data_IF_006863269039
#
_entry.id   IF_006863269039
#
_cell.length_a   1.000
_cell.length_b   1.000
_cell.length_c   1.000
_cell.angle_alpha   90.00
_cell.angle_beta   90.00
_cell.angle_gamma   90.00
#
_symmetry.space_group_name_H-M   'P 1'
#
loop_
_entity.id
_entity.type
_entity.pdbx_description
1 polymer ?
#
# COMPACT_ATOMS: atom_id res chain seq x y z
N UNK A 1 17.51 -8.68 -8.70
CA UNK A 1 17.80 -7.20 -8.10
C UNK A 1 17.21 -6.27 -9.03
N UNK A 2 16.27 -5.52 -8.74
CA UNK A 2 15.97 -4.48 -9.61
C UNK A 2 16.32 -3.40 -8.80
N UNK A 3 17.20 -2.35 -9.64
CA UNK A 3 17.79 -1.39 -9.02
C UNK A 3 16.93 -0.70 -9.17
N UNK A 4 16.13 -0.06 -7.69
CA UNK A 4 15.29 1.17 -7.46
C UNK A 4 15.92 2.56 -7.96
N UNK A 5 15.17 2.92 -8.84
CA UNK A 5 15.79 4.07 -9.27
C UNK A 5 15.56 5.05 -8.20
N UNK A 6 16.89 5.96 -8.01
CA UNK A 6 16.72 6.35 -6.19
C UNK A 6 15.68 7.52 -6.40
N UNK A 7 14.59 7.39 -5.69
CA UNK A 7 13.13 8.71 -5.62
C UNK A 7 13.95 9.73 -4.69
N UNK A 8 13.39 10.68 -4.85
CA UNK A 8 13.70 11.56 -3.98
C UNK A 8 12.88 11.29 -2.39
N UNK A 9 13.86 10.85 -1.62
CA UNK A 9 13.83 10.33 -0.70
C UNK A 9 12.64 11.02 0.79
N UNK A 10 11.55 10.64 1.32
CA UNK A 10 10.94 11.92 1.91
C UNK A 10 10.20 13.08 1.29
N UNK A 11 9.97 13.30 -0.06
CA UNK A 11 9.53 14.32 -0.53
C UNK A 11 7.84 14.71 -0.05
N UNK A 12 8.17 15.83 0.76
CA UNK A 12 7.21 16.40 1.14
C UNK A 12 5.75 16.75 0.06
N UNK A 13 4.55 15.98 0.17
CA UNK A 13 3.42 16.50 -0.85
C UNK A 13 2.43 16.64 -0.09
N UNK A 14 1.31 17.55 -0.79
CA UNK A 14 0.01 17.99 -0.09
C UNK A 14 -0.97 17.56 -0.79
N UNK A 15 -0.91 16.74 -2.27
CA UNK A 15 -1.90 16.91 -3.26
C UNK A 15 -1.69 15.16 -4.07
N UNK A 16 -2.22 14.46 -4.81
CA UNK A 16 -1.95 13.30 -4.87
C UNK A 16 -1.07 13.46 -6.33
N UNK A 17 -1.01 14.63 -6.83
CA UNK A 17 -0.52 15.02 -8.39
C UNK A 17 0.88 13.86 -8.82
N UNK A 18 1.95 14.27 -7.61
CA UNK A 18 3.09 13.93 -7.97
C UNK A 18 2.83 12.62 -7.65
N UNK A 19 2.06 11.82 -6.46
CA UNK A 19 2.09 10.27 -6.49
C UNK A 19 1.94 9.86 -7.93
N UNK A 20 0.70 10.33 -8.50
CA UNK A 20 -0.25 9.68 -9.51
C UNK A 20 1.17 9.55 -10.39
N UNK A 21 1.78 10.89 -10.70
CA UNK A 21 2.78 10.91 -11.85
C UNK A 21 3.81 10.08 -11.26
N UNK A 22 4.20 9.27 -10.62
CA UNK A 22 5.23 8.49 -10.12
C UNK A 22 4.70 7.14 -10.29
N UNK A 23 3.25 6.83 -9.76
CA UNK A 23 2.70 5.56 -10.07
C UNK A 23 2.23 5.39 -11.68
N UNK A 24 2.10 6.31 -12.82
CA UNK A 24 2.10 6.31 -13.41
C UNK A 24 3.27 5.99 -14.85
N UNK A 25 4.19 6.52 -14.26
CA UNK A 25 5.99 6.36 -14.62
C UNK A 25 6.23 5.32 -14.67
N UNK A 26 6.03 4.60 -13.34
CA UNK A 26 6.14 3.11 -12.89
C UNK A 26 5.40 2.08 -13.66
N UNK A 27 4.04 2.52 -14.31
CA UNK A 27 3.04 1.79 -14.82
C UNK A 27 3.74 1.56 -16.29
N UNK A 28 3.96 2.62 -16.83
CA UNK A 28 4.62 2.76 -18.24
C UNK A 28 5.86 1.79 -18.33
N UNK A 29 6.96 2.27 -17.21
CA UNK A 29 8.20 1.45 -17.76
C UNK A 29 7.90 -0.05 -17.65
N UNK A 30 7.01 -0.35 -17.13
CA UNK A 30 6.64 -2.05 -16.78
C UNK A 30 6.24 -2.18 -18.31
N UNK A 31 5.22 -1.51 -18.85
CA UNK A 31 4.53 -1.63 -20.44
C UNK A 31 5.48 -0.75 -21.49
N UNK A 32 6.95 -0.65 -21.16
CA UNK A 32 7.71 0.34 -22.10
C UNK A 32 9.11 -0.66 -22.07
N UNK A 33 9.22 -1.24 -21.69
CA UNK A 33 10.80 -2.09 -21.72
C UNK A 33 10.87 -2.83 -22.84
N UNK A 34 10.52 -2.60 -23.78
CA UNK A 34 10.41 -3.68 -25.15
C UNK A 34 10.72 -2.41 -26.31
N UNK A 35 10.73 -1.24 -26.08
CA UNK A 35 10.56 -0.44 -27.47
C UNK A 35 12.07 0.10 -27.87
N UNK A 36 13.01 -0.02 -26.82
CA UNK A 36 14.42 0.53 -26.95
C UNK A 36 15.40 0.01 -27.47
N UNK A 37 14.85 -1.23 -27.64
CA UNK A 37 16.06 -2.72 -28.07
C UNK A 37 15.43 -2.81 -29.89
N UNK A 38 15.93 -2.37 -30.91
CA UNK A 38 16.62 -2.69 -31.49
C UNK A 38 16.91 -3.89 -32.78
N UNK A 39 16.04 -4.69 -32.48
CA UNK A 39 16.71 -6.08 -32.64
C UNK A 39 15.29 -6.77 -33.18
N UNK A 40 15.32 -7.11 -34.40
CA UNK A 40 14.07 -7.53 -35.53
C UNK A 40 14.03 -8.63 -35.79
N UNK A 41 14.08 -9.78 -34.75
CA UNK A 41 14.44 -11.30 -34.92
C UNK A 41 13.00 -11.82 -34.40
N UNK A 42 12.11 -12.68 -35.15
CA UNK A 42 11.31 -13.47 -34.62
C UNK A 42 11.54 -14.03 -33.23
N UNK A 43 12.29 -14.47 -33.36
CA UNK A 43 12.80 -15.15 -31.58
C UNK A 43 12.99 -13.83 -30.82
N UNK A 44 13.31 -12.84 -30.78
CA UNK A 44 13.27 -11.36 -29.81
C UNK A 44 12.04 -11.29 -29.47
N UNK A 45 11.22 -11.19 -30.20
CA UNK A 45 9.77 -10.45 -30.73
C UNK A 45 8.42 -11.82 -29.64
N UNK A 46 8.61 -12.91 -30.15
CA UNK A 46 8.59 -14.23 -29.14
C UNK A 46 8.47 -14.27 -27.57
N UNK A 47 10.51 -13.81 -27.20
CA UNK A 47 10.91 -13.76 -26.46
C UNK A 47 10.44 -12.53 -25.16
N UNK A 48 10.32 -11.30 -25.76
CA UNK A 48 9.49 -9.67 -25.80
C UNK A 48 8.42 -10.28 -25.37
N UNK A 49 7.25 -10.92 -26.13
CA UNK A 49 6.25 -10.89 -25.52
C UNK A 49 6.14 -11.78 -24.21
N UNK A 50 6.71 -13.18 -24.32
CA UNK A 50 6.43 -13.55 -22.94
C UNK A 50 7.15 -12.82 -21.81
N UNK A 51 8.03 -12.35 -22.12
CA UNK A 51 8.51 -11.04 -20.87
C UNK A 51 7.47 -10.55 -20.62
N UNK A 52 7.07 -9.83 -21.18
CA UNK A 52 6.15 -8.60 -21.00
C UNK A 52 4.54 -9.55 -20.61
N UNK A 53 4.22 -10.37 -21.05
CA UNK A 53 2.99 -11.28 -20.18
C UNK A 53 3.27 -11.62 -18.94
N UNK A 54 4.83 -11.82 -18.90
CA UNK A 54 5.13 -12.54 -16.83
C UNK A 54 5.00 -11.07 -16.33
N UNK A 55 5.94 -10.09 -16.67
CA UNK A 55 5.88 -8.97 -15.72
C UNK A 55 4.37 -8.02 -15.91
N UNK A 56 3.38 -8.48 -16.67
CA UNK A 56 1.97 -8.02 -16.92
C UNK A 56 1.26 -8.44 -15.07
N UNK A 57 1.50 -9.74 -14.84
CA UNK A 57 0.87 -10.39 -13.74
C UNK A 57 1.47 -10.19 -12.72
N UNK A 58 2.29 -8.87 -12.12
CA UNK A 58 3.44 -8.42 -10.87
C UNK A 58 2.15 -7.20 -11.14
N UNK A 59 1.63 -6.77 -9.86
CA UNK A 59 1.23 -5.26 -9.76
C UNK A 59 2.07 -4.41 -8.76
N UNK A 60 1.70 -3.40 -9.40
CA UNK A 60 2.72 -2.09 -8.55
C UNK A 60 1.55 -2.09 -6.92
N UNK A 61 2.63 -2.30 -6.36
CA UNK A 61 2.48 -1.98 -4.48
C UNK A 61 2.67 -1.02 -4.27
N UNK A 62 1.34 -0.14 -3.72
CA UNK A 62 1.19 1.19 -3.20
C UNK A 62 1.18 0.63 -1.70
N UNK A 63 2.21 0.96 -0.48
CA UNK A 63 1.36 1.42 0.35
C UNK A 63 1.46 2.63 1.21
N UNK A 64 0.15 2.57 1.98
CA UNK A 64 -0.51 4.33 2.76
C UNK A 64 -0.39 3.95 3.70
N UNK A 65 0.42 4.53 4.73
CA UNK A 65 0.79 4.02 6.07
C UNK A 65 0.75 5.48 6.91
N UNK A 66 0.62 5.22 8.33
CA UNK A 66 0.66 6.27 8.93
C UNK A 66 -0.10 5.91 10.17
N UNK A 67 -0.54 6.74 11.20
CA UNK A 67 -1.30 6.65 12.71
C UNK A 67 -2.51 6.81 12.42
N UNK A 68 -3.05 6.06 13.41
CA UNK A 68 -4.73 5.80 13.60
C UNK A 68 -5.10 7.53 13.41
N UNK A 69 -6.30 8.24 12.43
CA UNK A 69 -6.38 9.23 12.38
C UNK A 69 -5.64 10.21 11.35
N UNK A 70 -5.03 9.65 10.91
CA UNK A 70 -4.21 10.64 9.78
C UNK A 70 -4.92 10.99 8.32
N UNK A 71 -5.44 9.85 7.90
CA UNK A 71 -6.91 9.93 6.79
C UNK A 71 -6.24 9.35 5.77
N UNK A 72 -5.17 8.44 5.86
CA UNK A 72 -4.93 6.96 4.95
C UNK A 72 -5.70 6.27 3.76
N UNK A 73 -7.26 6.26 4.70
CA UNK A 73 -7.88 5.80 4.07
C UNK A 73 -8.54 6.79 2.60
N UNK A 74 -8.71 7.94 3.21
CA UNK A 74 -8.91 8.86 2.25
C UNK A 74 -7.86 9.38 1.20
N UNK A 75 -7.08 9.17 1.33
CA UNK A 75 -6.12 9.46 0.56
C UNK A 75 -5.81 7.63 -0.50
N UNK A 76 -6.28 6.96 0.14
CA UNK A 76 -6.41 5.51 -0.61
C UNK A 76 -7.25 5.65 -1.50
N UNK A 77 -8.62 6.33 -1.41
CA UNK A 77 -9.36 6.35 -2.26
C UNK A 77 -9.60 7.36 -3.58
N UNK A 78 -8.49 8.52 -3.22
CA UNK A 78 -8.10 9.07 -3.90
C UNK A 78 -7.50 8.73 -5.21
N UNK A 79 -6.29 7.84 -4.97
CA UNK A 79 -5.25 7.36 -5.51
C UNK A 79 -6.49 6.22 -6.21
N UNK A 80 -6.96 5.68 -5.77
CA UNK A 80 -8.17 4.50 -6.48
C UNK A 80 -8.87 4.82 -7.55
N UNK A 81 -9.87 6.00 -7.67
CA UNK A 81 -10.47 6.79 -7.90
C UNK A 81 -9.30 7.47 -9.43
N UNK A 82 -8.36 8.00 -9.02
CA UNK A 82 -7.53 8.67 -9.97
C UNK A 82 -6.88 7.30 -10.83
N UNK A 83 -6.15 6.92 -10.45
CA UNK A 83 -5.66 5.65 -11.01
C UNK A 83 -6.82 4.58 -12.49
N UNK A 84 -7.77 4.50 -11.86
CA UNK A 84 -8.94 4.18 -12.26
C UNK A 84 -9.43 4.72 -13.58
N UNK A 85 -9.52 6.07 -13.45
CA UNK A 85 -9.89 7.30 -14.59
C UNK A 85 -8.96 7.19 -15.27
N UNK A 86 -7.52 7.21 -14.98
CA UNK A 86 -6.61 6.92 -15.83
C UNK A 86 -6.73 5.36 -17.06
N UNK A 87 -7.03 4.53 -16.28
CA UNK A 87 -7.87 3.51 -16.73
C UNK A 87 -7.43 1.99 -16.57
N UNK A 88 -6.39 2.16 -15.10
CA UNK A 88 -5.62 1.09 -14.21
C UNK A 88 -6.79 0.15 -13.47
N UNK A 89 -6.93 -0.90 -13.59
CA UNK A 89 -7.23 -1.81 -12.37
C UNK A 89 -6.58 -1.97 -11.07
N UNK A 90 -7.32 -1.40 -9.90
CA UNK A 90 -6.71 -1.08 -9.07
C UNK A 90 -7.57 -2.08 -7.74
N UNK A 91 -7.33 -2.30 -7.13
CA UNK A 91 -7.35 -3.37 -5.73
C UNK A 91 -7.14 -2.45 -4.29
N UNK A 92 -7.66 -2.44 -3.62
CA UNK A 92 -7.10 -1.78 -2.18
C UNK A 92 -7.99 -2.51 -1.12
N UNK A 93 -6.83 -2.76 -0.62
CA UNK A 93 -6.68 -3.89 0.74
C UNK A 93 -6.53 -2.40 2.21
N UNK A 94 -7.58 -3.32 3.14
CA UNK A 94 -7.41 -2.48 4.34
C UNK A 94 -6.85 -3.31 5.48
N UNK A 95 -5.67 -2.41 5.77
CA UNK A 95 -4.28 -3.73 7.19
C UNK A 95 -5.81 -3.68 8.23
N UNK A 96 -6.44 -2.65 8.35
CA UNK A 96 -7.84 -3.00 9.43
C UNK A 96 -8.50 -4.50 9.72
N UNK A 97 -8.54 -5.09 8.42
CA UNK A 97 -8.81 -6.47 7.78
C UNK A 97 -7.85 -7.63 8.18
N UNK A 98 -6.16 -7.39 8.85
CA UNK A 98 -5.44 -8.30 8.75
C UNK A 98 -5.39 -8.18 10.60
N UNK A 99 -5.70 -7.10 11.21
CA UNK A 99 -5.37 -6.99 12.72
C UNK A 99 -6.39 -7.60 13.26
N UNK A 100 -5.78 -8.87 14.01
CA UNK A 100 -6.62 -10.17 14.80
C UNK A 100 -7.51 -9.43 16.11
N UNK A 101 -7.57 -8.21 16.17
CA UNK A 101 -8.48 -7.21 17.28
C UNK A 101 -7.21 -6.03 18.06
N UNK A 102 -7.81 -5.50 19.27
CA UNK A 102 -6.95 -4.73 19.31
C UNK A 102 -5.61 -4.50 20.00
N UNK A 103 -4.96 -6.19 19.93
CA UNK A 103 -3.83 -6.39 20.24
C UNK A 103 -2.71 -6.73 18.71
N UNK A 104 -3.45 -7.02 18.00
CA UNK A 104 -3.26 -7.62 16.81
C UNK A 104 -2.29 -7.02 15.92
N UNK A 105 -1.38 -5.71 16.03
CA UNK A 105 -0.79 -4.60 15.12
C UNK A 105 0.05 -5.49 14.40
N UNK A 106 0.69 -5.76 15.43
CA UNK A 106 1.96 -6.73 14.66
C UNK A 106 1.72 -8.04 13.84
N UNK A 107 1.08 -9.03 14.41
CA UNK A 107 0.29 -10.08 13.54
C UNK A 107 -0.61 -10.00 12.66
N UNK A 108 -1.06 -8.52 12.27
CA UNK A 108 -1.62 -8.40 10.87
C UNK A 108 -0.51 -7.72 10.24
N UNK A 109 0.50 -6.83 10.23
CA UNK A 109 1.60 -6.40 9.59
C UNK A 109 2.42 -7.51 8.99
N UNK A 110 2.71 -8.58 10.02
CA UNK A 110 3.32 -10.01 9.43
C UNK A 110 2.99 -10.36 8.30
N UNK A 111 1.55 -10.55 8.50
CA UNK A 111 0.63 -11.66 7.49
C UNK A 111 0.53 -10.30 6.32
N UNK A 112 0.62 -9.01 6.42
CA UNK A 112 0.36 -8.32 4.98
C UNK A 112 2.01 -8.62 4.56
N UNK A 113 2.83 -8.45 5.57
CA UNK A 113 4.61 -8.56 4.73
C UNK A 113 4.55 -9.74 4.21
N UNK A 114 4.08 -11.48 4.29
CA UNK A 114 3.81 -12.44 4.38
C UNK A 114 3.14 -12.46 2.78
N UNK A 115 2.18 -11.93 2.49
CA UNK A 115 1.04 -11.77 1.39
C UNK A 115 1.92 -10.80 0.64
N UNK A 116 1.89 -9.64 0.74
CA UNK A 116 2.61 -8.46 -0.20
C UNK A 116 4.17 -9.27 -1.18
N UNK A 117 4.87 -10.26 -0.59
CA UNK A 117 5.99 -11.47 -1.02
C UNK A 117 5.03 -12.03 -1.80
N UNK A 118 4.41 -12.86 -2.36
CA UNK A 118 3.60 -13.57 -2.75
C UNK A 118 2.76 -12.68 -4.10
N UNK A 119 2.70 -11.64 -3.63
CA UNK A 119 1.97 -11.01 -4.66
C UNK A 119 2.92 -10.74 -5.29
N UNK A 120 4.18 -9.98 -5.61
CA UNK A 120 5.26 -9.10 -6.33
C UNK A 120 5.76 -10.40 -6.64
N UNK A 121 5.81 -11.89 -6.49
CA UNK A 121 6.34 -12.92 -7.47
C UNK A 121 5.37 -13.35 -8.40
N UNK A 122 4.02 -12.58 -8.51
CA UNK A 122 2.93 -12.89 -9.32
C UNK A 122 1.75 -14.06 -9.04
N UNK A 123 1.65 -14.41 -7.67
CA UNK A 123 1.38 -15.96 -6.89
C UNK A 123 0.10 -15.32 -6.19
N UNK A 124 -1.13 -15.91 -6.63
CA UNK A 124 -2.56 -15.02 -5.80
C UNK A 124 -2.12 -15.44 -3.96
N UNK A 125 -2.04 -14.69 -3.26
CA UNK A 125 -2.18 -15.02 -2.06
C UNK A 125 -3.86 -14.82 -1.38
N UNK A 126 -3.76 -15.51 -0.25
CA UNK A 126 -5.06 -15.53 0.80
C UNK A 126 -4.68 -15.09 1.99
N UNK A 127 -5.66 -14.17 2.67
CA UNK A 127 -5.72 -13.37 4.20
C UNK A 127 -7.38 -13.91 4.74
N UNK A 128 -7.23 -14.33 5.84
CA UNK A 128 -8.57 -14.02 6.39
C UNK A 128 -9.15 -12.75 7.39
N UNK A 129 -10.09 -11.69 7.01
CA UNK A 129 -10.40 -10.76 7.41
C UNK A 129 -10.66 -10.93 8.41
N UNK A 130 -10.69 -9.61 9.83
CA UNK A 130 -10.96 -9.90 11.25
C UNK A 130 -12.06 -9.05 11.12
N UNK A 131 -13.25 -9.31 11.31
CA UNK A 131 -14.31 -9.14 11.84
C UNK A 131 -14.69 -8.30 13.30
N UNK A 132 -14.75 -7.13 13.07
CA UNK A 132 -14.99 -6.50 14.47
C UNK A 132 -15.90 -6.20 15.47
N UNK A 133 -17.12 -6.39 14.23
CA UNK A 133 -18.32 -6.85 15.12
C UNK A 133 -18.76 -8.34 15.82
N UNK A 134 -18.19 -9.13 15.33
CA UNK A 134 -18.25 -10.64 15.45
C UNK A 134 -17.29 -10.70 16.80
N UNK A 135 -16.22 -9.91 16.57
CA UNK A 135 -14.45 -9.96 17.03
C UNK A 135 -13.87 -11.64 16.74
N UNK A 136 -14.18 -11.86 15.81
CA UNK A 136 -13.40 -13.29 15.14
C UNK A 136 -12.92 -12.98 13.83
N UNK A 137 -12.20 -14.15 12.98
CA UNK A 137 -11.68 -14.34 11.83
C UNK A 137 -13.25 -14.58 11.32
N UNK A 138 -13.22 -13.55 9.92
CA UNK A 138 -14.04 -13.98 8.68
C UNK A 138 -13.88 -15.03 7.65
N UNK A 139 -14.34 -14.75 6.30
CA UNK A 139 -14.58 -15.88 5.73
C UNK A 139 -12.81 -15.27 4.98
N UNK A 140 -12.18 -16.56 4.77
CA UNK A 140 -10.72 -16.40 3.60
C UNK A 140 -10.79 -15.76 2.08
N UNK A 141 -10.52 -14.78 1.83
CA UNK A 141 -10.03 -14.17 0.61
C UNK A 141 -8.92 -14.38 0.27
N UNK A 142 -9.20 -14.33 -1.37
CA UNK A 142 -8.24 -14.37 -2.17
C UNK A 142 -7.49 -12.93 -2.72
N UNK A 143 -6.40 -12.76 -3.04
CA UNK A 143 -5.90 -12.03 -3.63
C UNK A 143 -4.99 -11.99 -4.94
N UNK A 144 -5.44 -11.91 -6.34
CA UNK A 144 -4.96 -12.51 -7.32
C UNK A 144 -4.40 -11.09 -8.14
N UNK A 145 -3.02 -11.54 -7.92
CA UNK A 145 -2.15 -9.95 -9.03
C UNK A 145 -2.47 -10.48 -10.24
N UNK A 146 -3.07 -11.29 -10.80
CA UNK A 146 -3.11 -11.16 -12.65
C UNK A 146 -4.22 -10.56 -12.83
N UNK A 147 -5.12 -10.29 -12.05
CA UNK A 147 -6.67 -9.57 -12.06
C UNK A 147 -6.19 -8.27 -11.88
N UNK A 148 -5.38 -7.80 -11.18
CA UNK A 148 -5.03 -6.12 -11.41
C UNK A 148 -3.82 -5.83 -11.21
N UNK A 149 -3.67 -4.40 -11.95
CA UNK A 149 -2.39 -3.78 -12.60
C UNK A 149 -1.92 -3.15 -10.74
N UNK A 150 -2.72 -2.40 -10.04
CA UNK A 150 -2.26 -1.94 -8.79
C UNK A 150 -2.85 -2.67 -7.59
N UNK A 151 -2.12 -2.51 -6.55
CA UNK A 151 -2.58 -3.02 -5.06
C UNK A 151 -2.13 -1.54 -4.19
N UNK A 152 -3.24 -1.20 -3.73
CA UNK A 152 -2.92 0.03 -2.97
C UNK A 152 -3.26 -0.99 -1.04
N UNK A 153 -2.33 -1.06 -0.55
CA UNK A 153 -2.40 -1.54 1.14
C UNK A 153 -2.55 -0.29 1.73
N UNK A 154 -3.40 0.28 2.49
CA UNK A 154 -3.22 1.21 3.49
C UNK A 154 -3.38 0.71 5.00
N UNK A 155 -3.23 1.36 6.02
CA UNK A 155 -3.71 1.14 7.49
C UNK A 155 -1.54 1.22 8.10
N UNK A 156 -1.94 1.14 9.80
CA UNK A 156 -0.65 1.36 10.29
C UNK A 156 0.35 -0.01 10.09
N UNK A 157 1.43 0.69 9.40
CA UNK A 157 2.25 -1.25 8.96
C UNK A 157 2.59 -1.05 7.62
N UNK A 158 1.81 -0.27 6.72
CA UNK A 158 1.45 -0.66 5.34
C UNK A 158 3.17 -0.88 4.37
N UNK A 159 3.72 0.11 4.75
CA UNK A 159 4.79 0.55 4.18
C UNK A 159 5.80 -0.67 4.64
N UNK A 160 5.45 -2.03 5.74
CA UNK A 160 6.58 -3.09 5.88
C UNK A 160 6.09 -3.77 5.15
N UNK A 161 5.12 -4.10 4.09
CA UNK A 161 5.04 -4.70 2.90
C UNK A 161 6.34 -4.84 1.62
N UNK A 162 6.16 -5.83 0.57
CA UNK A 162 7.31 -5.65 -0.65
C UNK A 162 6.36 -4.50 -1.19
N UNK A 163 6.24 -3.18 -1.01
CA UNK A 163 5.46 -1.77 -1.93
C UNK A 163 6.50 -1.10 -2.58
N UNK A 164 6.44 -1.11 -3.73
CA UNK A 164 7.20 0.04 -4.71
C UNK A 164 7.50 1.00 -4.55
N UNK A 165 6.12 1.65 -4.10
CA UNK A 165 5.88 3.35 -3.97
C UNK A 165 5.27 3.08 -2.37
N UNK A 166 5.91 3.68 -1.40
CA UNK A 166 6.04 4.09 -0.02
C UNK A 166 5.70 5.40 0.51
N UNK A 167 3.92 6.01 0.81
CA UNK A 167 3.40 6.87 1.59
C UNK A 167 3.21 7.09 3.19
N UNK A 168 3.95 8.09 3.53
CA UNK A 168 3.70 7.75 5.26
C UNK A 168 2.72 9.05 5.06
N UNK A 169 1.56 8.96 5.76
CA UNK A 169 0.41 10.37 5.96
C UNK A 169 0.74 10.54 6.84
N UNK A 170 0.71 12.23 7.50
CA UNK A 170 0.69 12.78 8.49
C UNK A 170 -0.55 13.60 9.09
N UNK A 171 -0.60 13.72 10.42
CA UNK A 171 -1.52 14.92 10.83
C UNK A 171 -1.08 15.17 12.18
N UNK A 172 -1.43 16.30 13.40
CA UNK A 172 -0.98 16.24 14.58
C UNK A 172 -1.82 15.68 15.43
N UNK A 173 -1.54 14.98 16.40
CA UNK A 173 -2.34 14.17 16.81
C UNK A 173 -3.07 14.47 17.75
N UNK A 174 -3.79 16.13 17.94
CA UNK A 174 -5.12 16.38 18.27
C UNK A 174 -6.08 16.33 17.03
N UNK A 175 -5.69 16.55 15.60
CA UNK A 175 -6.28 16.36 14.71
C UNK A 175 -6.56 15.00 14.29
N UNK A 176 -5.58 13.90 14.50
CA UNK A 176 -5.59 12.56 14.97
C UNK A 176 -6.91 12.19 15.51
N UNK A 177 -7.18 11.88 16.83
CA UNK A 177 -7.84 11.95 17.63
C UNK A 177 -9.03 12.56 17.76
N UNK A 178 -9.37 13.72 17.07
CA UNK A 178 -10.64 14.27 17.07
C UNK A 178 -11.42 13.65 15.37
N UNK A 179 -10.38 13.21 15.04
CA UNK A 179 -11.19 12.57 13.47
C UNK A 179 -11.34 11.06 13.91
N UNK A 180 -10.30 10.18 14.52
CA UNK A 180 -10.83 8.47 15.17
C UNK A 180 -12.09 9.20 16.02
N UNK A 181 -12.35 10.13 16.81
CA UNK A 181 -13.58 9.97 17.55
C UNK A 181 -14.28 10.50 16.86
N UNK A 182 -14.32 11.10 15.49
CA UNK A 182 -15.99 11.44 14.99
C UNK A 182 -15.95 10.25 14.21
N UNK A 183 -14.96 9.11 13.13
CA UNK A 183 -15.50 8.23 13.03
C UNK A 183 -16.25 6.98 13.61
N UNK A 184 -15.37 6.89 14.92
CA UNK A 184 -15.83 5.50 15.37
C UNK A 184 -15.92 5.86 16.42
N UNK A 185 -15.82 6.92 16.96
CA UNK A 185 -16.59 7.42 18.73
C UNK A 185 -16.39 6.28 20.22
N UNK A 186 -17.37 5.92 20.33
CA UNK A 186 -16.73 4.72 21.51
C UNK A 186 -16.41 4.02 21.73
N UNK A 187 -16.49 3.07 20.69
CA UNK A 187 -15.82 1.48 20.12
C UNK A 187 -14.28 1.72 19.77
N UNK A 188 -13.83 2.81 19.71
CA UNK A 188 -11.85 2.57 19.95
C UNK A 188 -11.77 3.79 20.37
N UNK A 189 -12.46 4.60 21.50
CA UNK A 189 -12.34 5.39 22.29
C UNK A 189 -11.28 4.44 23.48
N UNK A 190 -12.02 3.38 24.45
CA UNK A 190 -11.21 2.43 24.78
C UNK A 190 -10.01 1.93 24.90
N UNK A 191 -9.79 1.61 23.59
CA UNK A 191 -8.53 1.17 22.47
C UNK A 191 -7.43 2.11 22.31
N UNK A 192 -7.82 3.55 22.16
CA UNK A 192 -6.88 4.31 21.86
C UNK A 192 -5.27 3.98 21.96
N UNK A 193 -5.61 4.50 23.53
CA UNK A 193 -4.08 4.33 24.21
C UNK A 193 -3.21 3.21 24.00
N UNK A 194 -3.67 2.02 23.89
CA UNK A 194 -3.26 0.99 23.93
C UNK A 194 -3.16 0.90 22.49
N UNK A 195 -3.48 1.32 21.60
CA UNK A 195 -3.39 1.02 19.85
C UNK A 195 -2.13 2.11 19.81
N UNK A 196 -1.80 3.32 19.99
CA UNK A 196 -1.23 4.06 20.32
C UNK A 196 0.13 3.42 20.62
N UNK A 197 0.58 3.07 21.69
CA UNK A 197 1.15 2.09 22.00
C UNK A 197 2.17 0.89 21.03
N UNK A 198 1.02 0.24 20.72
CA UNK A 198 1.74 -0.71 19.42
C UNK A 198 2.05 0.25 18.36
N UNK A 199 1.51 1.07 18.13
CA UNK A 199 1.79 1.84 16.68
C UNK A 199 3.17 2.60 17.23
N UNK A 200 3.54 2.89 18.46
CA UNK A 200 5.00 3.62 18.88
C UNK A 200 5.95 2.25 18.90
N UNK A 201 5.53 1.39 19.27
CA UNK A 201 6.16 0.05 19.23
C UNK A 201 6.78 -0.39 17.78
N UNK A 202 5.87 -0.65 16.76
CA UNK A 202 6.10 -0.62 15.47
C UNK A 202 7.03 0.20 15.03
N UNK A 203 6.55 1.48 15.26
CA UNK A 203 7.60 2.88 14.37
C UNK A 203 9.06 2.63 14.79
N UNK A 204 9.11 1.92 16.30
CA UNK A 204 10.69 1.65 16.86
C UNK A 204 10.87 0.14 16.38
N UNK A 205 10.21 -0.61 15.98
CA UNK A 205 10.68 -1.88 15.36
C UNK A 205 11.34 -1.57 13.96
N UNK A 206 10.91 -0.85 13.54
CA UNK A 206 11.20 -0.35 11.64
C UNK A 206 11.56 0.31 11.50
N UNK A 207 12.48 1.36 11.93
CA UNK A 207 12.78 2.26 11.61
C UNK A 207 13.24 2.81 10.45
N UNK A 208 13.82 2.17 10.06
CA UNK A 208 14.74 1.91 8.48
C UNK A 208 13.33 2.44 7.16
N UNK A 209 12.49 1.85 7.76
CA UNK A 209 11.16 1.31 6.70
C UNK A 209 10.65 3.02 6.66
N UNK A 210 10.39 3.54 7.68
CA UNK A 210 9.81 5.04 7.92
C UNK A 210 10.26 5.91 7.54
N UNK A 211 11.98 5.71 7.23
CA UNK A 211 13.04 6.49 7.19
C UNK A 211 12.96 6.82 5.75
N UNK A 212 12.76 5.65 4.89
CA UNK A 212 13.34 5.16 3.14
C UNK A 212 11.76 5.43 2.36
N UNK A 213 11.02 6.33 2.99
CA UNK A 213 9.16 6.34 2.33
C UNK A 213 9.58 7.60 0.94
N UNK A 214 9.00 7.21 -0.29
CA UNK A 214 9.11 7.95 -0.85
C UNK A 214 8.24 9.40 -1.13
N UNK A 215 7.08 9.47 -0.17
CA UNK A 215 5.99 10.26 0.11
C UNK A 215 5.85 11.04 1.58
N UNK A 216 5.91 12.08 2.21
CA UNK A 216 5.19 11.99 3.05
C UNK A 216 4.61 13.59 2.98
N UNK A 217 3.17 12.92 3.09
CA UNK A 217 1.93 13.32 2.61
C UNK A 217 1.11 14.09 4.23
N UNK A 218 0.72 15.37 3.85
CA UNK A 218 0.40 16.32 4.93
C UNK A 218 -1.04 16.29 5.30
N UNK A 219 -2.17 16.05 5.82
CA UNK A 219 -3.27 15.90 5.36
C UNK A 219 -3.90 16.51 5.77
N UNK A 220 -3.32 17.66 6.17
CA UNK A 220 -4.37 19.24 7.13
C UNK A 220 -3.55 20.06 6.29
N UNK A 221 -2.92 20.36 4.95
CA UNK A 221 -2.86 21.20 4.12
C UNK A 221 -3.47 21.69 3.13
N UNK A 222 -4.47 20.98 3.31
CA UNK A 222 -6.01 21.15 2.27
C UNK A 222 -6.60 23.02 2.59
#
# INVERSE_FOLDING_TARGET
>A
MSQRIPLNQNRRVTGTTEILELCKDMLRLEHGIGNDFDMDTAEFTEFRAQFLADFAQIPLIIGIDGRSGTGKTHLAAQLEQELTAAGHSVHVLHLDDFYPGWDGLFDGVEAWDALSVQLTEGIAGTYTPWDWEAGAPGEVRTVDPAATQVIICEGVGAIAGACEVRILVTAPDEVRYERAMARDGDTFRPHWERWAEQEEALLAEIPEDYATVDFIYDSTAQ
#
